data_IF_549983848668
#
_entry.id   IF_549983848668
#
_cell.length_a   1.000
_cell.length_b   1.000
_cell.length_c   1.000
_cell.angle_alpha   90.00
_cell.angle_beta   90.00
_cell.angle_gamma   90.00
#
_symmetry.space_group_name_H-M   'P 1'
#
loop_
_entity.id
_entity.type
_entity.pdbx_description
1 polymer ?
#
# COMPACT_ATOMS: atom_id res chain seq x y z
N UNK A 1 -23.53 36.19 29.80
CA UNK A 1 -23.57 35.19 29.59
C UNK A 1 -22.62 34.79 28.18
N UNK A 2 -21.01 35.34 28.06
CA UNK A 2 -20.20 34.63 27.58
C UNK A 2 -20.01 33.44 26.81
N UNK A 3 -20.45 33.08 25.94
CA UNK A 3 -20.30 31.80 24.60
C UNK A 3 -18.32 31.95 24.38
N UNK A 4 -17.45 31.46 25.20
CA UNK A 4 -16.63 31.07 24.43
C UNK A 4 -16.73 30.12 23.46
N UNK A 5 -16.41 30.67 22.06
CA UNK A 5 -16.04 29.80 21.33
C UNK A 5 -14.44 29.11 21.08
N UNK A 6 -14.33 27.68 21.79
CA UNK A 6 -13.26 26.79 21.43
C UNK A 6 -12.84 27.06 19.80
N UNK A 7 -12.05 27.29 19.40
CA UNK A 7 -11.51 27.45 18.04
C UNK A 7 -10.69 25.68 18.06
N UNK A 8 -11.49 24.50 17.88
CA UNK A 8 -10.56 23.53 17.62
C UNK A 8 -9.59 23.34 16.30
N UNK A 9 -8.30 23.36 16.47
CA UNK A 9 -7.37 23.22 15.85
C UNK A 9 -7.79 21.51 15.52
N UNK A 10 -7.63 21.94 13.82
CA UNK A 10 -7.41 20.29 13.50
C UNK A 10 -6.14 19.90 13.66
N UNK A 11 -5.37 19.02 14.07
CA UNK A 11 -3.72 18.60 14.05
C UNK A 11 -4.30 17.62 13.06
N UNK A 12 -3.31 17.93 11.29
CA UNK A 12 -3.32 16.88 10.74
C UNK A 12 -1.85 16.52 11.33
N UNK A 13 -1.81 14.96 11.38
CA UNK A 13 -0.48 14.55 11.90
C UNK A 13 -0.69 13.94 10.88
N UNK A 14 0.73 13.81 10.11
CA UNK A 14 0.89 13.18 8.88
C UNK A 14 1.80 11.75 10.05
N UNK A 15 1.28 10.78 9.86
CA UNK A 15 2.13 9.38 10.55
C UNK A 15 2.48 8.66 9.56
N UNK A 16 3.72 8.67 9.38
CA UNK A 16 4.91 7.52 8.85
C UNK A 16 4.49 6.70 10.13
N UNK A 17 4.38 5.13 9.05
CA UNK A 17 4.59 3.66 9.55
C UNK A 17 4.18 3.01 8.46
N UNK A 18 4.84 1.72 8.32
CA UNK A 18 4.61 0.93 7.28
C UNK A 18 4.17 0.78 5.98
N UNK A 19 3.41 2.14 6.04
CA UNK A 19 3.16 2.05 4.44
C UNK A 19 4.14 2.65 3.38
N UNK A 20 5.46 2.75 3.59
CA UNK A 20 6.66 3.25 3.19
C UNK A 20 7.12 2.29 1.99
N UNK A 21 6.45 1.10 2.34
CA UNK A 21 6.96 0.34 0.81
C UNK A 21 5.57 -0.75 0.79
N UNK A 22 4.71 0.11 0.77
CA UNK A 22 3.33 -0.21 0.28
C UNK A 22 2.90 0.62 -1.47
N UNK A 23 2.28 0.10 -1.93
CA UNK A 23 1.68 0.83 -3.25
C UNK A 23 0.41 0.36 -3.67
N UNK A 24 -0.37 1.14 -4.55
CA UNK A 24 -1.20 0.51 -5.38
C UNK A 24 -1.21 0.56 -6.31
N UNK A 25 -1.69 -0.91 -7.13
CA UNK A 25 -1.69 -0.82 -8.50
C UNK A 25 -2.84 -1.28 -9.11
N UNK A 26 -3.14 0.12 -10.12
CA UNK A 26 -4.38 -0.01 -11.13
C UNK A 26 -4.58 -0.26 -11.94
N UNK A 27 -5.35 -1.65 -12.49
CA UNK A 27 -5.48 -1.67 -13.43
C UNK A 27 -7.05 -2.40 -14.32
N UNK A 28 -7.42 -2.41 -16.04
CA UNK A 28 -8.90 -3.02 -15.95
C UNK A 28 -9.66 -2.24 -15.11
N UNK A 29 -9.70 -1.12 -14.14
CA UNK A 29 -10.85 -0.49 -13.48
C UNK A 29 -10.88 -1.19 -12.00
N UNK A 30 -9.81 -2.00 -11.38
CA UNK A 30 -9.92 -2.32 -10.25
C UNK A 30 -8.11 -1.44 -9.82
N UNK A 31 -7.91 -2.27 -8.14
CA UNK A 31 -7.02 -1.68 -7.17
C UNK A 31 -6.46 -2.67 -6.63
N UNK A 32 -4.82 -2.66 -6.71
CA UNK A 32 -4.46 -3.73 -5.95
C UNK A 32 -3.26 -3.56 -4.62
N UNK A 33 -3.40 -4.07 -3.47
CA UNK A 33 -1.99 -3.66 -2.79
C UNK A 33 -0.92 -4.50 -3.21
N UNK A 34 0.09 -4.01 -3.14
CA UNK A 34 1.38 -4.86 -3.37
C UNK A 34 2.28 -4.05 -2.77
N UNK A 35 3.05 -5.38 -1.63
CA UNK A 35 4.28 -4.42 -1.01
C UNK A 35 5.73 -4.71 -1.92
N UNK A 36 6.72 -3.66 -1.85
CA UNK A 36 7.37 -3.22 -2.54
C UNK A 36 8.81 -4.23 -1.24
N UNK A 37 9.75 -4.89 -2.42
CA UNK A 37 11.02 -5.03 -1.24
C UNK A 37 11.60 -3.88 -0.75
N UNK A 38 12.23 -3.88 0.93
CA UNK A 38 13.32 -2.99 0.73
C UNK A 38 14.67 -2.80 0.20
N UNK A 39 14.77 -3.25 -1.08
CA UNK A 39 16.11 -3.50 -1.53
C UNK A 39 16.22 -1.79 -2.54
N UNK A 40 18.01 -2.37 -3.07
CA UNK A 40 18.29 -1.33 -4.00
C UNK A 40 17.09 -0.59 -5.27
N UNK A 41 16.35 -2.17 -5.43
CA UNK A 41 15.49 -1.92 -6.62
C UNK A 41 14.07 -1.57 -6.64
N UNK A 42 13.87 -2.19 -5.31
CA UNK A 42 12.61 -1.48 -4.77
C UNK A 42 12.02 0.19 -4.49
N UNK A 43 13.89 0.10 -3.60
CA UNK A 43 13.50 1.60 -2.77
C UNK A 43 13.73 2.53 -4.28
N UNK A 44 14.61 2.29 -5.95
CA UNK A 44 14.16 3.32 -6.72
C UNK A 44 13.17 3.16 -7.40
N UNK A 45 12.27 2.15 -7.54
CA UNK A 45 11.26 2.12 -7.94
C UNK A 45 10.16 3.14 -7.38
N UNK A 46 10.13 2.78 -6.35
CA UNK A 46 9.33 3.52 -5.21
C UNK A 46 9.88 5.11 -5.44
N UNK A 47 10.56 5.95 -6.29
CA UNK A 47 11.13 7.22 -6.35
C UNK A 47 10.80 7.44 -7.37
N UNK A 48 9.67 6.43 -8.55
CA UNK A 48 9.97 6.68 -9.81
C UNK A 48 7.98 7.21 -9.50
N UNK A 49 7.22 6.52 -8.53
CA UNK A 49 6.07 6.42 -8.25
C UNK A 49 5.50 7.90 -7.74
N UNK A 50 4.17 8.46 -8.88
CA UNK A 50 3.27 8.06 -9.39
C UNK A 50 3.87 7.12 -11.19
N UNK A 51 3.91 6.48 -11.43
CA UNK A 51 4.24 5.75 -12.67
C UNK A 51 2.71 5.03 -13.60
N UNK A 52 2.28 5.76 -14.83
CA UNK A 52 1.37 4.77 -15.48
C UNK A 52 2.25 4.40 -16.67
N UNK A 53 1.99 3.29 -16.94
CA UNK A 53 2.47 2.28 -18.46
C UNK A 53 1.77 1.57 -19.13
N UNK A 54 1.57 1.69 -20.10
CA UNK A 54 0.66 1.19 -21.90
C UNK A 54 2.07 0.32 -21.04
N UNK A 55 1.53 -1.29 -20.67
CA UNK A 55 2.63 -2.98 -20.99
C UNK A 55 1.80 -3.73 -21.95
N UNK A 56 2.32 -4.46 -22.52
CA UNK A 56 2.13 -5.23 -23.69
C UNK A 56 2.32 -6.54 -23.04
N UNK A 57 1.49 -7.49 -23.60
CA UNK A 57 1.39 -8.96 -23.28
C UNK A 57 2.19 -9.63 -23.61
N UNK A 58 2.79 -10.74 -23.02
CA UNK A 58 3.57 -11.83 -23.35
C UNK A 58 3.42 -13.29 -22.76
N UNK A 59 3.22 -14.20 -24.23
CA UNK A 59 2.98 -15.32 -23.27
C UNK A 59 1.45 -16.24 -22.40
N UNK A 60 0.53 -15.20 -22.35
CA UNK A 60 -0.65 -15.43 -21.17
C UNK A 60 -0.39 -15.45 -20.12
N UNK A 61 1.08 -14.74 -19.26
CA UNK A 61 1.15 -15.12 -17.97
C UNK A 61 1.38 -13.45 -17.34
N UNK A 62 2.06 -12.58 -17.89
CA UNK A 62 2.79 -11.22 -17.89
C UNK A 62 2.32 -10.44 -18.71
N UNK A 63 2.62 -8.99 -18.15
CA UNK A 63 2.46 -7.61 -18.76
C UNK A 63 4.00 -6.92 -18.77
N UNK A 64 4.85 -6.89 -19.72
CA UNK A 64 6.00 -5.78 -19.88
C UNK A 64 5.85 -4.40 -20.08
N UNK A 65 7.29 -3.66 -19.80
CA UNK A 65 7.02 -2.43 -20.42
C UNK A 65 8.74 -2.13 -20.03
N UNK A 66 9.11 -2.05 -21.00
CA UNK A 66 10.77 -1.62 -21.35
C UNK A 66 10.92 0.16 -20.69
N UNK A 67 11.97 0.67 -20.53
CA UNK A 67 12.45 2.34 -20.26
C UNK A 67 12.40 2.27 -18.70
N UNK A 68 12.07 0.97 -17.97
CA UNK A 68 11.51 1.17 -16.43
C UNK A 68 13.20 1.45 -16.29
N UNK A 69 14.48 1.61 -16.17
CA UNK A 69 15.81 1.61 -15.39
C UNK A 69 15.41 1.74 -13.81
N UNK A 70 16.59 0.92 -13.40
CA UNK A 70 15.98 0.08 -12.11
C UNK A 70 17.69 -0.48 -11.77
N UNK A 71 18.43 -0.48 -10.48
CA UNK A 71 19.17 -1.38 -10.06
C UNK A 71 19.01 -2.79 -9.74
N UNK A 72 19.98 -3.34 -10.50
CA UNK A 72 19.69 -5.21 -10.76
C UNK A 72 20.58 -6.13 -9.30
N UNK A 73 19.44 -7.26 -9.00
CA UNK A 73 19.74 -8.19 -8.19
C UNK A 73 19.42 -9.41 -8.88
N UNK A 74 19.84 -9.78 -10.41
CA UNK A 74 19.27 -10.94 -10.53
C UNK A 74 19.37 -12.26 -9.95
N UNK A 75 18.11 -12.77 -9.83
CA UNK A 75 18.22 -14.08 -9.48
C UNK A 75 17.81 -14.93 -10.06
N UNK A 76 17.88 -15.95 -9.83
CA UNK A 76 17.68 -17.39 -10.67
C UNK A 76 15.75 -17.88 -10.32
N UNK A 77 14.78 -18.10 -10.49
CA UNK A 77 13.31 -18.07 -9.93
C UNK A 77 13.05 -19.39 -10.51
N UNK A 78 13.25 -20.53 -9.76
CA UNK A 78 12.29 -21.36 -10.62
C UNK A 78 10.89 -21.57 -10.78
N UNK A 79 10.27 -21.12 -9.51
CA UNK A 79 9.09 -20.23 -9.46
C UNK A 79 8.56 -18.93 -9.71
N UNK A 80 7.55 -18.53 -10.40
CA UNK A 80 6.81 -17.06 -10.44
C UNK A 80 5.26 -17.28 -10.56
N UNK A 81 4.89 -16.63 -9.70
CA UNK A 81 3.33 -16.46 -9.00
C UNK A 81 2.81 -15.20 -9.63
N UNK A 82 1.49 -15.18 -9.69
CA UNK A 82 0.27 -13.90 -10.49
C UNK A 82 0.77 -13.01 -9.21
N UNK A 83 0.80 -11.99 -9.53
CA UNK A 83 1.05 -10.57 -8.57
C UNK A 83 1.90 -10.15 -8.27
N UNK A 84 3.34 -11.21 -9.14
CA UNK A 84 4.91 -10.38 -8.73
C UNK A 84 5.52 -9.77 -9.62
N UNK A 85 5.81 -8.54 -9.05
CA UNK A 85 6.56 -7.50 -9.77
C UNK A 85 7.45 -7.73 -9.78
N UNK A 86 8.62 -7.77 -10.56
CA UNK A 86 10.09 -8.18 -11.55
C UNK A 86 10.68 -7.53 -12.45
N UNK A 87 12.05 -6.80 -12.38
CA UNK A 87 12.45 -6.51 -13.53
C UNK A 87 13.10 -7.38 -14.27
N UNK A 88 13.03 -7.52 -15.42
CA UNK A 88 13.97 -8.33 -16.34
C UNK A 88 15.35 -7.34 -17.31
N UNK A 89 16.65 -8.12 -17.06
CA UNK A 89 17.61 -7.21 -17.18
C UNK A 89 17.69 -5.98 -16.42
N UNK A 90 17.70 -4.56 -16.91
CA UNK A 90 17.69 -3.47 -15.92
C UNK A 90 17.05 -2.62 -16.51
N UNK A 91 15.81 -3.06 -17.34
CA UNK A 91 15.00 -1.89 -17.29
C UNK A 91 13.32 -2.08 -18.05
N UNK A 92 13.50 -3.53 -18.21
CA UNK A 92 11.84 -4.35 -18.14
C UNK A 92 11.33 -4.18 -16.65
N UNK A 93 10.28 -3.66 -16.44
CA UNK A 93 9.38 -4.19 -15.72
C UNK A 93 8.03 -5.19 -16.08
N UNK A 94 8.29 -5.95 -15.51
CA UNK A 94 7.01 -6.96 -15.95
C UNK A 94 6.37 -7.85 -14.24
N UNK A 95 4.93 -7.31 -14.91
CA UNK A 95 3.81 -7.96 -13.59
C UNK A 95 3.82 -9.11 -14.18
N UNK A 96 3.74 -10.24 -13.35
CA UNK A 96 2.86 -11.54 -13.62
C UNK A 96 1.69 -11.35 -13.62
N UNK A 97 0.91 -12.03 -14.35
CA UNK A 97 -0.55 -12.52 -13.84
C UNK A 97 -0.66 -14.02 -13.88
N UNK A 98 -0.12 -14.40 -14.38
CA UNK A 98 -0.24 -16.14 -14.43
C UNK A 98 1.24 -16.41 -13.88
N UNK A 99 1.35 -18.17 -13.38
CA UNK A 99 2.63 -18.52 -13.18
C UNK A 99 3.37 -18.38 -14.39
N UNK A 100 4.66 -19.07 -13.99
CA UNK A 100 5.63 -18.41 -14.77
C UNK A 100 7.16 -19.07 -14.13
N UNK A 101 8.04 -19.35 -14.77
CA UNK A 101 9.40 -19.94 -14.06
C UNK A 101 10.54 -20.18 -15.27
N UNK A 102 11.97 -20.45 -14.68
CA UNK A 102 12.97 -20.78 -15.05
C UNK A 102 14.02 -19.54 -16.21
N UNK A 103 13.68 -18.30 -14.95
CA UNK A 103 14.70 -17.16 -15.61
C UNK A 103 14.82 -16.87 -14.62
N UNK A 104 16.21 -15.79 -14.39
CA UNK A 104 16.39 -14.70 -13.86
C UNK A 104 15.96 -13.20 -14.10
N UNK A 105 15.51 -12.93 -12.97
CA UNK A 105 14.85 -11.43 -12.66
C UNK A 105 15.14 -10.78 -11.40
N UNK A 106 15.55 -9.85 -11.32
CA UNK A 106 15.29 -8.78 -10.04
C UNK A 106 13.97 -8.53 -9.30
N UNK A 107 13.65 -9.37 -8.38
CA UNK A 107 12.11 -8.84 -7.56
C UNK A 107 12.10 -7.66 -7.01
N UNK A 108 11.17 -6.63 -7.27
CA UNK A 108 10.68 -5.56 -7.40
C UNK A 108 9.52 -5.57 -5.95
N UNK A 109 8.50 -6.78 -5.94
CA UNK A 109 7.63 -6.73 -5.13
C UNK A 109 6.78 -7.70 -5.25
N UNK A 110 5.29 -7.99 -4.57
CA UNK A 110 4.62 -8.28 -5.20
C UNK A 110 2.91 -8.00 -4.58
N UNK A 111 1.83 -8.02 -5.31
CA UNK A 111 0.68 -7.97 -4.73
C UNK A 111 0.34 -8.96 -3.62
N UNK A 112 -0.12 -8.24 -3.07
CA UNK A 112 -1.11 -8.90 -1.78
C UNK A 112 -2.13 -10.20 -1.50
N UNK A 113 -2.54 -9.71 -3.02
CA UNK A 113 -3.55 -10.65 -3.92
C UNK A 113 -3.66 -10.97 -4.70
N UNK A 114 -3.86 -11.71 -5.89
CA UNK A 114 -3.81 -11.76 -7.32
C UNK A 114 -5.07 -12.04 -7.85
N UNK A 115 -6.07 -11.90 -6.91
CA UNK A 115 -7.57 -12.30 -7.11
C UNK A 115 -8.26 -11.08 -8.11
N UNK A 116 -8.24 -12.04 -9.29
CA UNK A 116 -9.18 -10.83 -10.75
C UNK A 116 -8.24 -10.21 -10.93
N UNK A 117 -6.91 -10.36 -10.67
CA UNK A 117 -5.73 -9.65 -11.63
C UNK A 117 -5.86 -10.01 -12.87
N UNK A 118 -5.57 -11.49 -13.57
CA UNK A 118 -6.27 -11.84 -14.70
C UNK A 118 -6.72 -11.39 -15.44
N UNK A 119 -8.19 -11.49 -15.33
CA UNK A 119 -8.99 -10.58 -15.14
C UNK A 119 -9.10 -8.93 -15.42
N UNK A 120 -8.19 -8.01 -14.75
CA UNK A 120 -8.41 -6.67 -15.24
C UNK A 120 -7.16 -6.71 -16.02
N UNK A 121 -6.12 -7.35 -16.54
CA UNK A 121 -4.95 -6.98 -17.45
C UNK A 121 -5.87 -7.29 -18.85
N UNK A 122 -6.78 -7.99 -18.24
CA UNK A 122 -7.74 -8.87 -19.94
C UNK A 122 -6.12 -9.16 -21.34
N UNK A 123 -6.45 -9.78 -22.04
CA UNK A 123 -6.16 -10.49 -22.82
C UNK A 123 -4.48 -9.33 -24.45
N UNK A 124 -5.23 -8.59 -23.62
CA UNK A 124 -3.95 -7.46 -25.19
C UNK A 124 -2.90 -6.33 -24.33
N UNK A 125 -2.80 -5.51 -24.59
CA UNK A 125 -2.11 -4.54 -23.65
C UNK A 125 -2.82 -3.73 -22.81
N UNK A 126 -2.29 -3.35 -21.28
CA UNK A 126 -3.38 -2.74 -20.75
C UNK A 126 -2.58 -1.52 -20.14
N UNK A 127 -3.08 -0.54 -19.68
CA UNK A 127 -2.41 0.29 -18.72
C UNK A 127 -2.73 0.49 -17.70
N UNK A 128 -1.20 0.34 -16.96
CA UNK A 128 -0.99 -0.31 -15.45
C UNK A 128 -0.91 0.92 -14.99
N UNK A 129 -1.05 1.10 -13.46
CA UNK A 129 -0.66 2.74 -12.82
C UNK A 129 -0.22 2.19 -11.68
N UNK A 130 0.94 2.23 -10.99
CA UNK A 130 1.17 2.10 -9.92
C UNK A 130 1.71 3.53 -9.21
N UNK A 131 1.17 3.46 -8.03
CA UNK A 131 0.99 4.46 -6.96
C UNK A 131 1.57 4.25 -5.35
N UNK A 132 2.08 5.43 -4.86
CA UNK A 132 2.42 5.24 -3.39
C UNK A 132 1.13 5.34 -3.06
N UNK A 133 1.31 4.11 -1.85
CA UNK A 133 -0.06 4.05 -1.01
C UNK A 133 -0.14 5.33 0.24
N UNK A 134 -1.30 5.42 0.24
CA UNK A 134 -1.58 6.89 1.23
C UNK A 134 -2.48 6.16 2.24
N UNK A 135 -2.29 6.82 3.53
CA UNK A 135 -2.94 6.25 4.53
C UNK A 135 -3.27 7.73 5.09
N UNK A 136 -3.80 8.40 5.94
CA UNK A 136 -4.52 9.17 6.96
C UNK A 136 -5.40 9.60 7.65
N UNK A 137 -5.42 9.97 8.70
CA UNK A 137 -6.99 10.22 9.54
C UNK A 137 -7.39 11.47 9.29
N UNK A 138 -8.81 11.32 9.84
CA UNK A 138 -9.39 12.76 10.26
C UNK A 138 -9.72 12.24 11.48
N UNK A 139 -9.85 13.56 12.20
CA UNK A 139 -9.91 13.00 13.67
C UNK A 139 -11.23 13.92 13.61
N UNK A 140 -12.57 13.79 14.27
CA UNK A 140 -13.64 14.56 15.15
C UNK A 140 -13.98 13.94 16.27
N UNK A 141 -14.11 15.13 16.69
CA UNK A 141 -14.72 15.24 18.50
C UNK A 141 -16.52 14.79 18.03
N UNK A 142 -17.23 13.72 19.05
CA UNK A 142 -17.92 13.67 19.53
C UNK A 142 -18.58 13.84 20.93
N UNK A 143 -18.63 14.96 21.66
CA UNK A 143 -18.50 15.60 22.60
C UNK A 143 -16.82 15.47 23.57
N UNK A 144 -16.53 14.31 24.19
CA UNK A 144 -15.02 14.24 24.59
C UNK A 144 -14.63 12.63 23.79
N UNK A 145 -15.30 11.85 22.59
CA UNK A 145 -15.08 11.47 22.16
C UNK A 145 -14.06 11.71 21.01
N UNK A 146 -13.26 10.89 20.52
CA UNK A 146 -12.46 10.77 19.14
C UNK A 146 -13.26 10.08 18.41
N UNK A 147 -13.53 10.55 17.30
CA UNK A 147 -14.40 9.89 16.46
C UNK A 147 -12.65 9.59 15.22
N UNK A 148 -12.54 8.38 14.58
CA UNK A 148 -11.22 8.73 13.39
C UNK A 148 -12.13 7.71 12.63
N UNK A 149 -11.58 8.78 11.05
CA UNK A 149 -12.24 7.96 9.82
C UNK A 149 -10.56 7.75 9.11
N UNK A 150 -10.07 7.11 8.75
CA UNK A 150 -8.85 6.19 7.89
C UNK A 150 -9.45 6.72 6.42
N UNK A 151 -8.58 7.46 5.68
CA UNK A 151 -8.59 8.09 4.07
C UNK A 151 -7.31 7.65 3.35
N UNK A 152 -7.39 6.81 2.49
CA UNK A 152 -6.40 6.00 2.01
C UNK A 152 -7.10 5.56 0.47
N UNK A 153 -5.57 5.31 -0.19
CA UNK A 153 -5.98 4.88 -1.90
C UNK A 153 -5.82 3.12 -2.24
N UNK A 154 -5.75 2.80 -1.06
CA UNK A 154 -5.20 1.46 -0.89
C UNK A 154 -7.10 0.58 -1.39
N UNK A 155 -6.84 -0.37 -2.03
CA UNK A 155 -8.28 -1.19 -2.15
C UNK A 155 -9.32 -1.34 -0.59
N UNK A 156 -10.10 -1.53 -1.32
CA UNK A 156 -11.43 -1.65 0.14
C UNK A 156 -11.73 -2.89 1.09
N UNK A 157 -10.78 -3.61 0.39
CA UNK A 157 -10.42 -4.55 1.24
C UNK A 157 -9.11 -4.90 2.32
N UNK A 158 -8.53 -3.89 2.41
CA UNK A 158 -7.42 -3.42 2.38
C UNK A 158 -7.67 -3.70 4.10
N UNK A 159 -7.24 -4.00 5.17
CA UNK A 159 -7.61 -3.84 6.73
C UNK A 159 -6.84 -2.69 7.03
N UNK A 160 -7.57 -1.46 7.59
CA UNK A 160 -7.33 -0.80 8.04
C UNK A 160 -7.19 -0.62 9.73
N UNK A 161 -6.19 -0.67 10.72
CA UNK A 161 -6.55 -0.54 11.92
C UNK A 161 -6.15 0.57 12.36
N UNK A 162 -7.12 1.49 13.40
CA UNK A 162 -6.51 2.11 14.63
C UNK A 162 -5.91 1.54 15.28
N UNK A 163 -4.82 2.30 15.76
CA UNK A 163 -4.65 1.83 17.23
C UNK A 163 -4.35 3.09 17.93
N UNK A 164 -4.29 2.86 19.05
CA UNK A 164 -4.76 4.18 20.12
C UNK A 164 -3.49 4.36 21.20
N UNK A 165 -3.29 4.88 21.95
CA UNK A 165 -2.04 5.47 22.98
C UNK A 165 -2.79 6.46 24.34
N UNK A 166 -2.55 5.98 25.07
CA UNK A 166 -2.42 7.29 26.13
C UNK A 166 -1.43 8.07 25.96
N UNK A 167 -0.51 7.64 25.99
CA UNK A 167 1.24 8.48 25.82
C UNK A 167 2.21 8.40 24.54
N UNK A 168 2.19 9.23 23.62
CA UNK A 168 2.94 9.00 22.75
C UNK A 168 4.56 8.16 22.32
N UNK A 169 4.91 8.22 23.40
CA UNK A 169 6.07 7.40 23.66
C UNK A 169 5.86 5.86 24.65
N UNK A 170 4.44 5.30 24.02
CA UNK A 170 4.26 4.06 24.86
C UNK A 170 4.87 3.16 23.86
N UNK A 171 5.23 1.68 24.69
CA UNK A 171 5.58 0.85 23.81
C UNK A 171 4.72 0.16 23.07
N UNK A 172 5.08 -0.62 21.66
CA UNK A 172 4.22 -1.29 20.66
C UNK A 172 3.21 -1.98 21.60
N UNK A 173 3.29 -2.67 22.72
CA UNK A 173 2.23 -3.74 23.33
C UNK A 173 1.63 -2.65 23.87
N UNK A 174 1.36 -1.65 24.26
CA UNK A 174 0.36 -0.45 24.74
C UNK A 174 -0.55 0.20 23.94
N UNK A 175 -0.08 -0.11 22.90
CA UNK A 175 -1.37 0.83 21.89
C UNK A 175 -2.02 -0.48 21.29
N UNK A 176 -3.16 0.26 21.30
CA UNK A 176 -4.41 -0.65 21.58
C UNK A 176 -5.42 -0.70 20.05
N UNK A 177 -6.30 -1.59 19.55
CA UNK A 177 -6.94 -1.74 18.60
C UNK A 177 -8.35 -0.41 19.40
N UNK A 178 -8.39 1.21 18.92
CA UNK A 178 -9.24 1.78 19.11
C UNK A 178 -10.62 1.32 19.15
N UNK A 179 -10.74 0.76 18.22
CA UNK A 179 -12.42 -0.16 17.28
C UNK A 179 -12.75 -1.00 18.60
N UNK A 180 -11.93 -1.63 18.80
CA UNK A 180 -12.42 -2.52 20.27
C UNK A 180 -12.29 -1.93 21.20
N UNK A 181 -11.96 -0.71 22.08
CA UNK A 181 -11.76 -0.12 23.44
C UNK A 181 -13.23 0.11 23.75
N UNK A 182 -13.63 -0.11 24.57
CA UNK A 182 -15.24 0.29 25.63
C UNK A 182 -15.22 1.55 25.40
N UNK A 183 -16.40 1.66 25.57
CA UNK A 183 -17.38 3.63 24.67
C UNK A 183 -16.58 4.63 25.83
N UNK A 184 -16.75 3.83 27.28
CA UNK A 184 -16.21 4.49 28.22
C UNK A 184 -14.91 4.95 28.88
N UNK A 185 -13.88 4.05 27.81
CA UNK A 185 -12.54 4.01 27.96
C UNK A 185 -12.09 5.26 26.70
N UNK A 186 -12.30 5.02 25.52
CA UNK A 186 -12.11 5.86 24.39
C UNK A 186 -12.22 7.59 24.62
N UNK A 187 -12.13 8.21 26.11
CA UNK A 187 -11.76 9.55 25.53
C UNK A 187 -11.04 10.13 26.62
N UNK A 188 -10.14 8.86 27.06
CA UNK A 188 -8.80 8.66 27.44
C UNK A 188 -7.37 8.40 26.44
N UNK A 189 -8.07 8.27 25.41
CA UNK A 189 -6.81 8.00 24.20
C UNK A 189 -6.57 9.10 23.76
N UNK A 190 -5.23 9.64 23.38
CA UNK A 190 -4.96 11.11 23.00
C UNK A 190 -4.43 10.82 21.25
N UNK A 191 -3.47 10.10 21.50
CA UNK A 191 -2.44 9.54 20.56
C UNK A 191 -2.99 8.40 19.44
N UNK A 192 -3.13 8.54 18.62
CA UNK A 192 -3.53 7.70 17.08
C UNK A 192 -2.76 7.07 16.20
N UNK A 193 -2.82 5.97 15.36
CA UNK A 193 -1.78 5.61 14.64
C UNK A 193 -2.84 4.78 13.36
N UNK A 194 -2.65 4.90 12.67
CA UNK A 194 -3.56 3.85 11.51
C UNK A 194 -2.54 3.04 11.19
N UNK A 195 -2.52 1.70 11.03
CA UNK A 195 -2.28 0.52 10.28
C UNK A 195 -2.76 -0.54 9.22
N UNK A 196 -2.12 -0.32 7.96
CA UNK A 196 -2.91 -1.37 6.87
C UNK A 196 -2.02 -2.43 7.56
N UNK A 197 -3.21 -3.50 7.14
CA UNK A 197 -2.83 -5.14 7.45
C UNK A 197 -3.43 -5.76 5.97
N UNK A 198 -2.05 -5.53 5.10
CA UNK A 198 -2.00 -6.61 3.93
C UNK A 198 -1.17 -7.91 4.16
N UNK A 199 -1.63 -8.55 4.48
CA UNK A 199 -1.37 -10.19 4.40
C UNK A 199 -0.97 -10.82 2.96
#
# INVERSE_FOLDING_TARGET
MKCTLLAFSIATMALTTAADHLIVVKVGGKSFAAKVEDTATGRAFMEKLPLTLDMTELNGNEKYRYGVSLPTAAQYFGKIEAGDLMLYGSNCLVLFYGAAGGYSYTRIGKLTTSDGLAKAVGNGAATVTFEKATLSASIRMDGNVPQITAVTNLPAESAITTLAAKDPSADKSEWKDYNLLPANEKSAYRFFRLVANVD
#
